data_IF_049800635077
#
_entry.id   IF_049800635077
#
_cell.length_a   1.000
_cell.length_b   1.000
_cell.length_c   1.000
_cell.angle_alpha   90.00
_cell.angle_beta   90.00
_cell.angle_gamma   90.00
#
_symmetry.space_group_name_H-M   'P 1'
#
loop_
_entity.id
_entity.type
_entity.pdbx_description
1 polymer ?
#
# COMPACT_ATOMS: atom_id res chain seq x y z
N UNK A 1 3.17 -11.06 5.71
CA UNK A 1 3.44 -10.17 5.03
C UNK A 1 3.13 -8.98 4.99
N UNK A 2 3.46 -7.94 5.31
CA UNK A 2 2.51 -6.36 5.08
C UNK A 2 2.45 -5.83 3.64
N UNK A 3 1.98 -6.16 3.27
CA UNK A 3 2.19 -5.72 1.47
C UNK A 3 0.75 -6.29 0.72
N UNK A 4 0.49 -5.31 -0.17
CA UNK A 4 -0.58 -5.38 -1.20
C UNK A 4 -0.12 -5.31 -2.65
N UNK A 5 -0.36 -6.43 -3.51
CA UNK A 5 0.37 -6.07 -4.69
C UNK A 5 -1.00 -6.05 -5.36
N UNK A 6 -0.45 -5.11 -6.90
CA UNK A 6 -1.06 -4.65 -7.85
C UNK A 6 -1.42 -5.32 -8.71
N UNK A 7 -2.38 -5.37 -9.58
CA UNK A 7 -2.03 -5.31 -11.44
C UNK A 7 -1.91 -4.17 -12.29
N UNK A 8 -0.83 -4.67 -13.03
CA UNK A 8 -0.49 -4.20 -14.18
C UNK A 8 -1.72 -2.25 -14.36
N UNK A 9 -1.54 -1.68 -14.19
CA UNK A 9 -2.11 -0.46 -14.50
C UNK A 9 -3.61 -0.25 -13.43
N UNK A 10 -3.55 -0.84 -12.36
CA UNK A 10 -4.35 -1.15 -11.21
C UNK A 10 -4.18 -0.26 -10.24
N UNK A 11 -5.18 -0.34 -9.91
CA UNK A 11 -5.16 0.16 -8.07
C UNK A 11 -6.34 -0.09 -7.20
N UNK A 12 -7.08 -1.57 -8.03
CA UNK A 12 -8.15 -2.32 -7.40
C UNK A 12 -7.39 -3.26 -6.60
N UNK A 13 -7.79 -3.10 -5.26
CA UNK A 13 -7.30 -4.04 -4.50
C UNK A 13 -8.48 -5.58 -4.70
N UNK A 14 -7.85 -6.68 -5.54
CA UNK A 14 -8.09 -7.84 -5.62
C UNK A 14 -8.19 -8.46 -3.91
N UNK A 15 -9.10 -9.74 -4.34
CA UNK A 15 -9.73 -10.11 -3.39
C UNK A 15 -8.65 -11.19 -2.25
N UNK A 16 -7.75 -11.49 -3.01
CA UNK A 16 -7.02 -12.47 -2.16
C UNK A 16 -5.72 -11.15 -1.96
N UNK A 17 -5.76 -10.08 -1.75
CA UNK A 17 -5.06 -9.05 -0.85
C UNK A 17 -5.72 -8.88 -0.08
N UNK A 18 -6.88 -9.26 0.51
CA UNK A 18 -7.74 -8.89 1.54
C UNK A 18 -7.16 -9.61 2.97
N UNK A 19 -6.80 -10.69 3.07
CA UNK A 19 -5.87 -10.91 4.26
C UNK A 19 -5.06 -10.11 4.63
N UNK A 20 -4.17 -9.57 3.96
CA UNK A 20 -2.82 -8.70 4.07
C UNK A 20 -2.99 -7.62 5.10
N UNK A 21 -4.35 -6.97 4.34
CA UNK A 21 -4.91 -5.71 4.72
C UNK A 21 -5.42 -6.24 5.77
N UNK A 22 -6.46 -7.29 6.09
CA UNK A 22 -6.98 -7.45 7.78
C UNK A 22 -6.04 -7.74 8.71
N UNK A 23 -5.29 -8.68 8.37
CA UNK A 23 -4.06 -8.70 9.35
C UNK A 23 -3.13 -7.40 9.85
N UNK A 24 -3.49 -6.96 8.96
CA UNK A 24 -2.41 -5.62 9.15
C UNK A 24 -2.88 -4.69 10.67
N UNK A 25 -4.28 -4.45 9.49
CA UNK A 25 -5.52 -3.64 10.86
C UNK A 25 -5.79 -4.64 11.69
N UNK A 26 -5.95 -5.64 11.99
CA UNK A 26 -6.03 -6.31 13.58
C UNK A 26 -4.66 -5.96 14.43
N UNK A 27 -3.91 -6.57 13.86
CA UNK A 27 -2.38 -6.34 14.20
C UNK A 27 -2.47 -4.99 15.44
N UNK A 28 -2.25 -3.63 14.39
CA UNK A 28 -1.95 -2.51 14.66
C UNK A 28 -3.40 -1.83 15.61
N UNK A 29 -4.61 -2.36 15.34
CA UNK A 29 -5.24 -2.34 16.85
C UNK A 29 -5.13 -2.54 17.99
N UNK A 30 -4.91 -4.06 17.90
CA UNK A 30 -4.42 -4.65 19.21
C UNK A 30 -3.46 -4.25 19.70
N UNK A 31 -2.23 -3.63 19.21
CA UNK A 31 -1.08 -3.35 19.70
C UNK A 31 -1.33 -1.73 19.82
N UNK A 32 -1.97 -0.89 19.47
CA UNK A 32 -2.24 0.43 19.23
C UNK A 32 -0.85 1.17 18.35
N UNK A 33 -1.10 0.61 17.15
CA UNK A 33 0.05 0.86 16.40
C UNK A 33 -0.29 1.86 15.40
N UNK A 34 0.10 3.04 15.05
CA UNK A 34 0.32 3.72 14.02
C UNK A 34 0.33 2.76 12.22
N UNK A 35 0.16 2.97 10.52
CA UNK A 35 0.11 2.09 10.18
C UNK A 35 1.11 3.21 9.11
N UNK A 36 1.69 3.08 8.50
CA UNK A 36 2.52 3.67 7.79
C UNK A 36 2.47 3.00 6.14
N UNK A 37 1.65 3.64 5.20
CA UNK A 37 1.37 3.34 4.12
C UNK A 37 2.55 4.10 2.83
N UNK A 38 3.25 3.02 1.98
CA UNK A 38 4.01 3.98 1.00
C UNK A 38 3.43 2.51 -0.14
N UNK A 39 3.40 3.65 -1.46
CA UNK A 39 2.81 3.08 -2.87
C UNK A 39 3.80 3.34 -3.48
N UNK A 40 4.18 2.21 -4.45
CA UNK A 40 4.99 2.05 -5.80
C UNK A 40 4.32 1.57 -7.02
N UNK A 41 5.43 2.10 -7.54
CA UNK A 41 4.69 1.89 -9.57
C UNK A 41 6.25 1.16 -9.89
N UNK A 42 5.79 -0.02 -10.77
CA UNK A 42 6.99 -0.65 -11.52
C UNK A 42 7.61 0.44 -12.15
N UNK A 43 9.16 0.11 -12.63
CA UNK A 43 9.64 1.31 -13.48
C UNK A 43 9.61 0.22 -14.83
N UNK A 44 9.32 -0.21 -15.27
CA UNK A 44 9.31 -0.82 -16.75
C UNK A 44 7.60 -0.47 -17.73
N UNK A 45 6.90 0.26 -17.03
CA UNK A 45 5.79 0.36 -17.35
C UNK A 45 5.31 1.75 -17.21
N UNK A 46 4.28 2.48 -17.90
CA UNK A 46 4.02 3.92 -17.97
C UNK A 46 5.11 4.88 -17.94
N UNK A 47 5.00 5.94 -17.31
CA UNK A 47 5.92 7.10 -17.11
C UNK A 47 6.24 7.78 -15.48
N UNK A 48 7.45 8.20 -15.73
CA UNK A 48 7.20 8.68 -14.23
C UNK A 48 6.36 9.79 -13.56
N UNK A 49 5.01 10.45 -14.63
CA UNK A 49 4.63 10.90 -13.42
C UNK A 49 2.87 9.99 -13.57
N UNK A 50 3.10 9.50 -14.73
CA UNK A 50 1.47 8.66 -14.18
C UNK A 50 1.84 7.52 -13.74
N UNK A 51 3.43 7.03 -13.03
CA UNK A 51 3.90 6.33 -12.06
C UNK A 51 3.80 6.23 -10.34
N UNK A 52 3.60 8.05 -10.19
CA UNK A 52 3.43 8.96 -8.96
C UNK A 52 2.57 8.88 -8.97
N UNK A 53 1.37 8.71 -9.84
CA UNK A 53 0.06 9.21 -9.72
C UNK A 53 -1.05 7.84 -9.29
N UNK A 54 -0.66 6.90 -9.56
CA UNK A 54 -0.67 5.18 -9.89
C UNK A 54 -0.01 4.84 -8.03
N UNK A 55 1.08 5.15 -8.30
CA UNK A 55 1.46 4.50 -6.87
C UNK A 55 1.12 5.38 -5.31
N UNK A 56 0.28 6.80 -5.49
CA UNK A 56 -0.24 7.51 -4.84
C UNK A 56 -2.01 6.83 -4.83
N UNK A 57 -2.34 6.88 -5.75
CA UNK A 57 -3.86 6.06 -5.73
C UNK A 57 -3.74 4.79 -4.88
N UNK A 58 -2.80 3.91 -5.37
CA UNK A 58 -2.68 2.36 -4.75
C UNK A 58 -2.58 3.00 -3.33
N UNK A 59 -1.37 3.65 -2.50
CA UNK A 59 -1.83 3.96 -1.33
C UNK A 59 -3.18 4.13 -0.47
N UNK A 60 -3.71 5.30 -1.72
CA UNK A 60 -5.26 5.38 -0.86
C UNK A 60 -6.03 4.68 -0.86
N UNK A 61 -6.15 3.73 -1.85
CA UNK A 61 -6.75 2.61 -1.77
C UNK A 61 -6.93 1.58 -0.80
N UNK A 62 -5.97 1.39 -0.06
CA UNK A 62 -5.53 0.50 0.83
C UNK A 62 -5.93 1.29 2.27
N UNK A 63 -5.34 2.49 2.28
CA UNK A 63 -5.65 3.45 3.35
C UNK A 63 -7.57 3.47 3.64
N UNK A 64 -7.91 3.73 2.74
CA UNK A 64 -9.95 3.95 2.38
C UNK A 64 -10.52 2.08 3.12
N UNK A 65 -9.64 1.41 2.77
CA UNK A 65 -9.90 -0.03 2.50
C UNK A 65 -9.32 -0.19 4.89
N UNK A 66 -8.43 0.33 4.57
CA UNK A 66 -8.14 -0.10 6.17
C UNK A 66 -9.86 0.62 6.71
N UNK A 67 -9.62 2.22 6.38
CA UNK A 67 -10.70 2.92 7.34
C UNK A 67 -12.02 2.26 7.23
N UNK A 68 -12.52 2.10 6.39
CA UNK A 68 -14.24 1.96 5.59
C UNK A 68 -14.18 0.52 6.30
N UNK A 69 -13.43 -0.66 6.01
CA UNK A 69 -14.32 -2.07 6.10
C UNK A 69 -13.36 -2.55 7.60
N UNK A 70 -12.17 -1.89 8.20
CA UNK A 70 -11.50 -2.57 9.14
C UNK A 70 -11.51 -1.56 10.44
N UNK A 71 -11.96 -0.42 10.37
CA UNK A 71 -11.91 0.34 11.20
C UNK A 71 -10.86 0.93 11.81
N UNK A 72 -10.02 1.14 11.18
CA UNK A 72 -8.66 1.73 11.61
C UNK A 72 -8.99 3.17 11.38
N UNK A 73 -8.29 4.00 12.74
CA UNK A 73 -8.66 5.24 12.75
C UNK A 73 -7.61 6.03 11.37
N UNK A 74 -8.24 7.14 10.91
CA UNK A 74 -7.18 7.92 10.17
C UNK A 74 -6.19 8.72 10.52
N UNK A 75 -6.52 9.01 11.60
CA UNK A 75 -5.70 9.84 12.62
C UNK A 75 -4.25 8.82 13.07
N UNK A 76 -4.03 7.18 12.82
CA UNK A 76 -3.19 6.41 12.58
C UNK A 76 -2.79 6.05 11.67
N UNK A 77 -3.23 6.78 10.64
CA UNK A 77 -2.59 6.15 8.81
C UNK A 77 -1.67 7.33 8.39
N UNK A 78 -1.09 7.48 8.12
CA UNK A 78 0.21 8.24 7.01
C UNK A 78 0.51 7.50 5.57
N UNK A 79 0.72 8.07 5.08
CA UNK A 79 0.45 7.44 3.18
C UNK A 79 1.83 8.94 2.86
N UNK A 80 2.55 7.49 1.68
CA UNK A 80 3.83 8.28 1.19
C UNK A 80 3.29 7.31 -0.40
N UNK A 81 3.92 8.05 -1.24
CA UNK A 81 3.98 7.40 -2.63
C UNK A 81 5.35 7.63 -3.10
N UNK A 82 5.80 6.63 -4.24
CA UNK A 82 7.48 6.80 -4.65
C UNK A 82 7.09 6.70 -5.87
N UNK A 83 5.94 6.71 -6.27
CA UNK A 83 6.43 6.24 -7.89
C UNK A 83 7.20 5.12 -8.59
N UNK A 84 8.02 5.33 -9.62
CA UNK A 84 8.90 4.37 -9.93
C UNK A 84 10.45 4.53 -9.42
N UNK A 85 10.32 5.34 -8.60
CA UNK A 85 11.95 6.09 -7.92
C UNK A 85 12.77 5.18 -7.36
N UNK A 86 11.90 4.19 -6.50
CA UNK A 86 12.54 3.58 -5.90
C UNK A 86 11.66 1.77 -6.11
N UNK A 87 12.42 1.63 -5.99
CA UNK A 87 11.99 -0.26 -6.69
C UNK A 87 12.34 -1.21 -5.20
N UNK A 88 11.42 -1.33 -4.56
CA UNK A 88 11.57 -2.40 -3.17
C UNK A 88 12.39 -3.72 -3.89
N UNK A 89 11.59 -4.28 -4.39
CA UNK A 89 11.85 -5.40 -5.20
C UNK A 89 12.71 -5.61 -6.19
N UNK A 90 13.54 -6.65 -6.53
CA UNK A 90 14.44 -7.11 -7.51
C UNK A 90 13.41 -7.31 -8.94
N UNK A 91 12.56 -8.09 -8.54
CA UNK A 91 10.80 -8.94 -9.85
C UNK A 91 10.42 -7.55 -10.06
N UNK A 92 10.25 -6.90 -11.57
CA UNK A 92 9.39 -5.98 -11.64
C UNK A 92 8.33 -6.11 -11.15
N UNK A 93 7.47 -6.45 -11.56
CA UNK A 93 5.88 -7.20 -11.25
C UNK A 93 5.88 -6.76 -9.76
N UNK A 94 6.50 -7.26 -8.73
CA UNK A 94 6.28 -6.84 -7.64
C UNK A 94 6.50 -5.60 -7.03
N UNK A 95 6.90 -4.69 -7.59
CA UNK A 95 6.93 -3.45 -7.23
C UNK A 95 5.83 -2.26 -7.45
N UNK A 96 4.70 -3.13 -8.19
CA UNK A 96 3.27 -2.70 -8.22
C UNK A 96 3.11 -2.96 -6.91
N UNK A 97 2.74 -2.29 -6.03
CA UNK A 97 2.62 -2.74 -4.49
C UNK A 97 2.55 -1.69 -3.72
N UNK A 98 2.28 -1.78 -1.89
CA UNK A 98 1.74 -0.57 -1.22
C UNK A 98 2.35 -1.86 0.03
N UNK A 99 3.29 -1.48 0.40
CA UNK A 99 3.93 -1.79 1.73
C UNK A 99 3.21 -0.91 3.41
N UNK A 100 2.89 -1.67 4.02
CA UNK A 100 2.07 -1.53 5.11
C UNK A 100 3.26 -1.62 6.55
N UNK A 101 3.58 -0.55 7.08
CA UNK A 101 4.52 -0.71 8.39
C UNK A 101 3.68 -0.14 9.36
N UNK A 102 4.02 -1.21 10.38
CA UNK A 102 3.59 -1.22 11.99
C UNK A 102 4.79 -0.98 12.73
N UNK A 103 5.65 -0.61 12.34
CA UNK A 103 6.93 0.13 13.18
C UNK A 103 6.46 1.17 14.09
N UNK A 104 6.48 1.63 15.01
CA UNK A 104 6.52 2.83 15.74
C UNK A 104 7.73 3.35 16.17
N UNK A 105 8.79 3.25 15.34
CA UNK A 105 9.94 4.08 15.70
C UNK A 105 10.37 5.36 15.08
#
# INVERSE_FOLDING_TARGET
ENVVYFRLNSAKIDKHQEISIFNTAEYAKKYNLPIKLVGYADKKTGNPDYNKGISERRARAVAKRLIDKYGVSSDNISIEWMGDTVQPYAENAWNRVVIMNTDNK
#
